data_IF_070751079389
#
_entry.id   IF_070751079389
#
_cell.length_a   1.000
_cell.length_b   1.000
_cell.length_c   1.000
_cell.angle_alpha   90.00
_cell.angle_beta   90.00
_cell.angle_gamma   90.00
#
_symmetry.space_group_name_H-M   'P 1'
#
loop_
_entity.id
_entity.type
_entity.pdbx_description
1 polymer ?
#
# COMPACT_ATOMS: atom_id res chain seq x y z
N UNK A 1 -23.86 2.75 4.66
CA UNK A 1 -22.73 1.92 5.01
C UNK A 1 -22.36 1.31 3.45
N UNK A 2 -21.01 1.90 2.94
CA UNK A 2 -20.53 1.66 2.11
C UNK A 2 -19.53 0.74 1.98
N UNK A 3 -20.08 -0.73 1.90
CA UNK A 3 -19.59 -1.78 1.99
C UNK A 3 -17.78 -2.24 1.04
N UNK A 4 -16.82 -2.33 2.24
CA UNK A 4 -15.92 -2.37 1.64
C UNK A 4 -15.51 -3.22 0.65
N UNK A 5 -15.59 -3.30 -0.50
CA UNK A 5 -14.91 -3.90 -1.51
C UNK A 5 -13.75 -4.81 -1.38
N UNK A 6 -13.15 -5.78 -0.58
CA UNK A 6 -12.21 -6.54 -1.11
C UNK A 6 -11.99 -6.93 -2.70
N UNK A 7 -10.55 -6.58 -2.88
CA UNK A 7 -10.20 -7.04 -4.08
C UNK A 7 -9.11 -8.00 -4.14
N UNK A 8 -8.24 -8.82 -4.97
CA UNK A 8 -7.52 -9.92 -4.59
C UNK A 8 -6.85 -9.13 -6.11
N UNK A 9 -5.22 -8.95 -5.83
CA UNK A 9 -4.50 -8.76 -6.90
C UNK A 9 -3.43 -9.55 -7.18
N UNK A 10 -2.94 -9.91 -8.28
CA UNK A 10 -2.11 -10.77 -8.57
C UNK A 10 -0.54 -10.00 -8.52
N UNK A 11 0.43 -10.50 -7.80
CA UNK A 11 1.43 -9.64 -7.92
C UNK A 11 2.32 -10.20 -8.94
N UNK A 12 2.45 -10.92 -9.52
CA UNK A 12 2.77 -11.64 -11.16
C UNK A 12 2.80 -10.61 -12.20
N UNK A 13 1.27 -10.69 -12.21
CA UNK A 13 0.53 -9.82 -13.49
C UNK A 13 -0.08 -8.94 -13.51
N UNK A 14 -0.65 -8.79 -12.34
CA UNK A 14 -1.77 -7.25 -11.82
C UNK A 14 -3.25 -7.84 -12.08
N UNK A 15 -3.68 -8.99 -12.71
CA UNK A 15 -4.67 -9.19 -12.62
C UNK A 15 -5.62 -9.36 -11.15
N UNK A 16 -6.89 -8.80 -11.53
CA UNK A 16 -7.66 -7.90 -10.56
C UNK A 16 -8.51 -9.66 -10.04
N UNK A 17 -8.89 -10.12 -8.99
CA UNK A 17 -10.02 -11.00 -8.76
C UNK A 17 -11.11 -10.44 -7.28
N UNK A 18 -12.56 -10.66 -7.91
CA UNK A 18 -13.21 -10.44 -6.75
C UNK A 18 -13.23 -11.28 -5.42
N UNK A 19 -12.29 -12.22 -5.98
CA UNK A 19 -12.16 -13.55 -4.73
C UNK A 19 -10.99 -14.20 -4.60
N UNK A 20 -10.66 -14.96 -3.76
CA UNK A 20 -9.21 -15.65 -3.81
C UNK A 20 -9.70 -16.76 -4.52
N UNK A 21 -8.84 -17.53 -5.06
CA UNK A 21 -9.28 -18.90 -6.22
C UNK A 21 -7.62 -19.75 -5.81
N UNK A 22 -7.01 -19.39 -5.09
CA UNK A 22 -5.54 -19.73 -5.19
C UNK A 22 -4.10 -19.41 -6.20
N UNK A 23 -5.50 -19.79 -7.39
CA UNK A 23 -4.48 -19.65 -8.90
C UNK A 23 -4.75 -18.74 -9.22
N UNK A 24 -3.99 -17.67 -9.86
CA UNK A 24 -4.30 -16.93 -11.05
C UNK A 24 -5.09 -17.09 -11.97
N UNK A 25 -6.41 -16.41 -12.78
CA UNK A 25 -6.94 -17.29 -13.82
C UNK A 25 -6.42 -16.52 -14.90
N UNK A 26 -5.22 -15.71 -14.51
CA UNK A 26 -4.46 -14.67 -15.84
C UNK A 26 -3.35 -14.96 -16.39
N UNK A 27 -2.60 -15.89 -15.44
CA UNK A 27 -0.98 -16.33 -15.52
C UNK A 27 -0.93 -17.45 -14.72
N UNK A 28 -2.39 -18.24 -14.96
CA UNK A 28 -1.99 -19.45 -13.93
C UNK A 28 -0.76 -19.90 -12.69
N UNK A 29 -0.45 -18.95 -12.20
CA UNK A 29 0.70 -18.79 -11.00
C UNK A 29 -0.12 -19.04 -9.50
N UNK A 30 0.20 -19.50 -8.90
CA UNK A 30 -0.20 -20.26 -7.85
C UNK A 30 0.38 -18.92 -6.14
N UNK A 31 -0.79 -18.74 -5.45
CA UNK A 31 -0.66 -17.77 -4.19
C UNK A 31 0.10 -16.88 -4.71
N UNK A 32 -0.73 -16.17 -5.94
CA UNK A 32 -0.20 -14.67 -5.53
C UNK A 32 -0.62 -13.70 -5.68
N UNK A 33 -2.11 -14.42 -5.66
CA UNK A 33 -3.18 -13.29 -5.47
C UNK A 33 -3.09 -12.78 -3.92
N UNK A 34 -3.11 -11.29 -3.54
CA UNK A 34 -2.74 -10.62 -2.70
C UNK A 34 -4.47 -9.65 -2.12
N UNK A 35 -4.95 -10.10 -1.06
CA UNK A 35 -5.61 -9.36 -1.19
C UNK A 35 -5.55 -7.56 -0.51
N UNK A 36 -6.03 -6.62 -1.38
CA UNK A 36 -5.64 -5.22 -1.30
C UNK A 36 -7.05 -4.57 -1.32
N UNK A 37 -7.05 -3.45 -0.34
CA UNK A 37 -8.33 -2.85 0.27
C UNK A 37 -8.58 -1.73 -0.79
N UNK A 38 -9.83 -1.84 -1.82
CA UNK A 38 -10.31 -0.70 -2.89
C UNK A 38 -10.00 -0.05 -2.38
N UNK A 39 -8.74 1.17 -2.65
CA UNK A 39 -8.39 2.48 -2.64
C UNK A 39 -9.48 3.67 -2.07
N UNK A 40 -9.44 3.70 -0.72
CA UNK A 40 -9.93 4.95 -0.58
C UNK A 40 -8.84 5.86 -1.00
N UNK A 41 -8.34 6.63 -1.99
CA UNK A 41 -7.22 6.93 -2.88
C UNK A 41 -6.68 7.80 -1.56
N UNK A 42 -5.16 8.18 -1.85
CA UNK A 42 -4.52 9.43 -1.52
C UNK A 42 -5.03 10.55 -1.27
N UNK A 43 -6.09 10.76 -0.32
CA UNK A 43 -7.01 11.93 0.33
C UNK A 43 -8.17 11.73 0.83
N UNK A 44 -8.86 10.17 0.68
CA UNK A 44 -9.74 9.75 0.79
C UNK A 44 -9.57 9.68 2.50
N UNK A 45 -9.64 10.61 3.37
CA UNK A 45 -10.16 10.68 4.27
C UNK A 45 -10.84 9.66 5.10
N UNK A 46 -10.93 9.33 6.31
CA UNK A 46 -12.91 9.08 6.98
C UNK A 46 -13.33 10.38 7.19
N UNK A 47 -14.90 10.52 7.08
CA UNK A 47 -15.44 11.42 7.54
C UNK A 47 -15.19 11.56 9.11
N UNK A 48 -14.78 12.68 9.25
CA UNK A 48 -14.44 13.12 11.01
C UNK A 48 -14.08 12.06 11.67
N UNK A 49 -12.16 11.90 12.28
CA UNK A 49 -11.88 11.33 13.06
C UNK A 49 -10.80 12.73 13.07
N UNK A 50 -11.05 13.91 14.35
CA UNK A 50 -9.76 14.59 14.71
C UNK A 50 -8.44 14.08 15.02
N UNK A 51 -8.01 13.73 13.40
CA UNK A 51 -6.66 13.35 14.10
C UNK A 51 -6.09 14.59 14.53
N UNK A 52 -5.23 14.51 15.50
CA UNK A 52 -4.39 15.58 16.13
C UNK A 52 -3.63 16.33 14.72
N UNK A 53 -3.57 16.88 14.50
CA UNK A 53 -2.81 17.93 13.15
C UNK A 53 -1.43 17.03 13.29
N UNK A 54 -1.02 16.13 12.15
CA UNK A 54 -0.22 15.84 11.88
C UNK A 54 0.90 17.00 11.17
N UNK A 55 2.19 16.76 11.04
CA UNK A 55 2.91 17.88 10.46
C UNK A 55 2.49 17.96 9.00
N UNK A 56 2.48 19.22 8.51
CA UNK A 56 2.04 19.10 6.93
C UNK A 56 3.21 19.00 6.20
N UNK A 57 3.37 18.28 4.95
CA UNK A 57 4.65 17.82 4.51
C UNK A 57 4.59 18.37 2.97
N UNK A 58 5.08 19.09 2.62
CA UNK A 58 5.33 19.50 1.25
C UNK A 58 5.56 18.74 0.50
N UNK A 59 4.30 18.46 -0.75
CA UNK A 59 4.82 17.01 -1.94
C UNK A 59 5.77 17.90 -2.81
N UNK A 60 6.59 17.39 -3.31
CA UNK A 60 7.53 17.54 -4.15
C UNK A 60 7.88 16.83 -5.04
N UNK A 61 8.19 16.73 -6.35
CA UNK A 61 8.06 15.88 -7.65
C UNK A 61 9.69 14.91 -7.04
N UNK A 62 8.85 13.45 -7.81
CA UNK A 62 10.02 12.36 -7.38
C UNK A 62 11.77 13.06 -8.22
N UNK A 63 11.18 13.45 -9.23
CA UNK A 63 12.10 14.07 -9.67
C UNK A 63 13.21 15.16 -9.29
N UNK A 64 13.86 15.12 -8.10
CA UNK A 64 14.14 16.23 -7.82
C UNK A 64 15.79 15.59 -6.27
N UNK A 65 16.75 16.91 -5.99
CA UNK A 65 18.08 16.08 -5.33
C UNK A 65 17.46 15.40 -4.30
N UNK A 66 18.31 14.58 -4.41
CA UNK A 66 18.54 13.39 -2.89
C UNK A 66 19.20 13.83 -1.87
N UNK A 67 18.50 14.32 -0.58
CA UNK A 67 19.44 14.61 0.45
C UNK A 67 19.81 13.00 1.39
N UNK A 68 21.06 12.48 1.63
CA UNK A 68 21.34 11.02 2.35
C UNK A 68 21.14 11.39 3.84
N UNK A 69 19.81 11.08 3.79
CA UNK A 69 19.24 11.05 5.14
C UNK A 69 20.29 10.52 6.66
N UNK A 70 20.85 11.50 7.79
CA UNK A 70 21.82 10.67 8.57
C UNK A 70 21.23 9.14 8.83
N UNK A 71 22.66 8.31 9.17
CA UNK A 71 21.87 7.08 9.47
C UNK A 71 21.82 7.03 11.24
N UNK A 72 20.11 6.49 11.49
CA UNK A 72 20.27 6.48 12.55
C UNK A 72 20.79 4.91 13.19
N UNK A 73 21.63 4.73 14.33
CA UNK A 73 22.30 3.69 14.78
C UNK A 73 21.05 2.62 14.97
N UNK A 74 21.11 1.31 14.74
CA UNK A 74 20.04 0.85 15.42
C UNK A 74 20.22 0.01 16.88
N UNK A 75 21.24 -0.04 17.43
CA UNK A 75 22.02 0.03 18.73
C UNK A 75 21.76 -1.87 18.98
N UNK A 76 21.58 -2.65 17.78
CA UNK A 76 21.45 -4.50 17.39
C UNK A 76 22.92 -4.58 17.37
N UNK A 77 23.71 -5.51 18.20
CA UNK A 77 24.56 -5.70 17.98
C UNK A 77 24.57 -7.12 17.16
N UNK A 78 25.21 -7.00 15.70
CA UNK A 78 25.31 -8.43 15.25
C UNK A 78 25.53 -10.03 16.10
N UNK A 79 25.09 -11.49 15.61
CA UNK A 79 24.97 -12.17 16.34
C UNK A 79 26.14 -13.20 16.25
#
# INVERSE_FOLDING_TARGET
MAKSKTQFVCQSCGSVSPRWSGRCDSCGEWNTLVEERGESGVGAAPAARRMESGHAVELVALAGDTQEAPRLASGIAEL
#
